data_IF_286628617314
#
_entry.id   IF_286628617314
#
_cell.length_a   1.000
_cell.length_b   1.000
_cell.length_c   1.000
_cell.angle_alpha   90.00
_cell.angle_beta   90.00
_cell.angle_gamma   90.00
#
_symmetry.space_group_name_H-M   'P 1'
#
loop_
_entity.id
_entity.type
_entity.pdbx_description
1 polymer ?
#
# COMPACT_ATOMS: atom_id res chain seq x y z
N UNK A 1 30.84 -15.63 -21.25
CA UNK A 1 30.77 -14.64 -20.10
C UNK A 1 29.29 -14.78 -19.73
N UNK A 2 28.94 -15.08 -18.43
CA UNK A 2 27.46 -15.42 -17.79
C UNK A 2 26.43 -14.68 -17.49
N UNK A 3 25.43 -14.84 -18.63
CA UNK A 3 24.12 -14.42 -17.74
C UNK A 3 23.86 -12.96 -17.49
N UNK A 4 23.11 -12.13 -18.17
CA UNK A 4 21.75 -11.24 -17.87
C UNK A 4 20.71 -11.25 -18.67
N UNK A 5 20.12 -12.88 -18.56
CA UNK A 5 18.88 -12.65 -19.42
C UNK A 5 17.68 -13.32 -18.79
N UNK A 6 17.18 -13.07 -17.20
CA UNK A 6 15.93 -13.53 -16.68
C UNK A 6 15.08 -12.33 -16.08
N UNK A 7 15.18 -11.30 -16.53
CA UNK A 7 14.40 -10.08 -16.41
C UNK A 7 13.60 -9.62 -17.26
N UNK A 8 13.46 -9.65 -18.38
CA UNK A 8 12.39 -9.87 -19.24
C UNK A 8 11.01 -10.54 -18.93
N UNK A 9 10.15 -9.77 -18.15
CA UNK A 9 9.06 -10.80 -18.01
C UNK A 9 8.24 -10.02 -16.76
N UNK A 10 8.90 -9.55 -16.05
CA UNK A 10 8.39 -8.83 -14.89
C UNK A 10 7.68 -7.74 -14.96
N UNK A 11 6.30 -7.24 -15.00
CA UNK A 11 5.48 -6.24 -15.29
C UNK A 11 6.79 -5.26 -14.49
N UNK A 12 6.87 -4.08 -15.29
CA UNK A 12 8.55 -3.11 -15.21
C UNK A 12 7.61 -1.92 -13.89
N UNK A 13 7.99 -2.70 -12.48
CA UNK A 13 7.92 -1.78 -11.68
C UNK A 13 6.66 -1.88 -11.13
N UNK A 14 5.99 -3.06 -10.46
CA UNK A 14 4.99 -3.66 -9.75
C UNK A 14 4.68 -2.32 -8.95
N UNK A 15 4.08 -0.77 -9.13
CA UNK A 15 3.54 0.02 -8.33
C UNK A 15 2.93 -0.36 -7.05
N UNK A 16 4.18 -0.56 -5.77
CA UNK A 16 3.17 -1.24 -4.56
C UNK A 16 2.14 -0.66 -4.05
N UNK A 17 1.54 0.57 -4.56
CA UNK A 17 0.62 1.76 -4.60
C UNK A 17 -1.03 0.88 -5.12
N UNK A 18 -0.59 0.10 -6.97
CA UNK A 18 -1.62 -0.14 -7.48
C UNK A 18 -1.88 -1.22 -6.81
N UNK A 19 -1.99 -2.21 -6.06
CA UNK A 19 -2.25 -3.32 -5.68
C UNK A 19 -2.10 -3.94 -4.08
N UNK A 20 -2.02 -2.55 -3.02
CA UNK A 20 -2.62 -2.14 -1.62
C UNK A 20 -4.09 -2.84 -1.48
N UNK A 21 -4.65 -2.12 -2.08
CA UNK A 21 -6.14 -2.24 -1.93
C UNK A 21 -6.53 -3.50 -2.36
N UNK A 22 -6.21 -4.44 -3.27
CA UNK A 22 -6.59 -5.49 -2.95
C UNK A 22 -6.18 -6.62 -1.92
N UNK A 23 -5.35 -6.09 -0.55
CA UNK A 23 -5.08 -6.81 0.52
C UNK A 23 -6.06 -6.57 1.53
N UNK A 24 -6.75 -7.15 2.35
CA UNK A 24 -7.58 -6.23 3.89
C UNK A 24 -6.92 -5.69 4.72
N UNK A 25 -6.18 -4.84 4.25
CA UNK A 25 -5.01 -4.19 5.37
C UNK A 25 -5.80 -3.28 6.71
N UNK A 26 -6.84 -2.49 6.11
CA UNK A 26 -7.89 -1.63 7.11
C UNK A 26 -8.38 -1.99 8.01
N UNK A 27 -7.94 -2.16 9.05
CA UNK A 27 -9.05 -2.41 10.03
C UNK A 27 -10.19 -1.41 10.37
N UNK A 28 -11.13 -2.03 11.15
CA UNK A 28 -12.40 -0.98 11.88
C UNK A 28 -11.98 -0.11 12.25
N UNK A 29 -11.83 1.07 11.83
CA UNK A 29 -11.75 2.18 13.38
C UNK A 29 -12.48 1.74 14.40
N UNK A 30 -13.77 1.44 14.98
CA UNK A 30 -13.63 1.08 16.28
C UNK A 30 -12.75 -0.70 16.97
N UNK A 31 -12.00 -1.59 16.19
CA UNK A 31 -12.15 -2.78 16.33
C UNK A 31 -11.24 -3.13 17.78
N UNK A 32 -11.65 -3.60 18.74
CA UNK A 32 -11.11 -4.45 19.84
C UNK A 32 -9.99 -4.85 19.39
N UNK A 33 -8.67 -4.20 19.99
CA UNK A 33 -7.73 -5.32 19.49
C UNK A 33 -6.10 -4.27 19.38
N UNK A 34 -5.37 -4.13 20.04
CA UNK A 34 -4.05 -3.55 20.16
C UNK A 34 -3.33 -3.50 19.18
N UNK A 35 -2.48 -2.56 18.29
CA UNK A 35 -2.15 -2.54 17.20
C UNK A 35 -1.14 -3.78 16.98
N UNK A 36 -1.24 -4.40 15.92
CA UNK A 36 -0.35 -5.35 15.84
C UNK A 36 0.34 -5.53 14.03
N UNK A 37 1.28 -5.98 13.63
CA UNK A 37 2.19 -6.55 12.42
C UNK A 37 1.22 -6.85 12.03
N UNK A 38 0.64 -7.01 10.62
CA UNK A 38 -0.57 -8.32 9.85
C UNK A 38 0.33 -8.81 8.52
N UNK A 39 0.69 -9.96 8.18
CA UNK A 39 0.18 -11.08 7.81
C UNK A 39 -0.27 -10.86 6.58
N UNK A 40 -0.18 -10.93 5.34
CA UNK A 40 -1.17 -11.90 4.10
C UNK A 40 -0.53 -12.63 3.04
N UNK A 41 -1.18 -13.34 2.90
CA UNK A 41 -0.83 -14.19 1.55
C UNK A 41 -1.82 -14.30 0.49
N UNK A 42 -1.43 -13.99 -0.92
CA UNK A 42 -1.87 -14.54 -1.90
C UNK A 42 -1.39 -15.59 -2.93
N UNK A 43 -2.37 -16.97 -3.44
CA UNK A 43 -2.02 -17.51 -4.39
C UNK A 43 -2.41 -16.72 -5.69
N UNK A 44 -1.64 -16.43 -7.10
CA UNK A 44 -1.71 -15.68 -7.54
C UNK A 44 -1.37 -16.85 -8.82
N UNK A 45 -2.35 -17.34 -10.17
CA UNK A 45 -1.57 -18.22 -10.98
C UNK A 45 -1.64 -17.29 -12.03
N UNK A 46 -0.40 -17.53 -12.81
CA UNK A 46 0.04 -17.14 -13.99
C UNK A 46 -0.68 -17.81 -15.23
N UNK A 47 -0.72 -16.61 -16.19
CA UNK A 47 -1.09 -17.55 -17.67
C UNK A 47 -0.17 -18.21 -18.50
N UNK A 48 0.70 -18.74 -17.85
CA UNK A 48 1.69 -19.89 -18.23
C UNK A 48 1.77 -20.65 -17.47
N UNK A 49 0.55 -21.47 -16.16
CA UNK A 49 0.01 -21.86 -15.19
C UNK A 49 0.89 -21.83 -14.02
N UNK A 50 1.62 -20.95 -13.66
CA UNK A 50 3.09 -20.79 -12.35
C UNK A 50 1.77 -20.07 -11.36
N UNK A 51 2.64 -20.81 -10.41
CA UNK A 51 2.01 -19.96 -8.86
C UNK A 51 3.01 -19.37 -8.61
N UNK A 52 2.58 -18.15 -8.50
CA UNK A 52 2.82 -16.90 -7.62
C UNK A 52 2.14 -17.08 -6.25
N UNK A 53 3.22 -16.83 -4.89
CA UNK A 53 2.44 -16.95 -3.59
C UNK A 53 3.31 -15.33 -3.33
N UNK A 54 2.13 -14.41 -3.09
CA UNK A 54 2.54 -13.04 -2.63
C UNK A 54 2.39 -12.92 -1.06
N UNK A 55 3.14 -12.17 -0.63
CA UNK A 55 3.18 -11.85 1.11
C UNK A 55 3.12 -10.65 1.52
N UNK A 56 2.58 -9.92 1.85
CA UNK A 56 2.44 -8.90 2.22
C UNK A 56 2.23 -8.59 3.96
N UNK A 57 3.23 -8.36 3.86
CA UNK A 57 3.44 -7.64 6.08
C UNK A 57 3.12 -6.09 5.73
N UNK A 58 2.33 -5.96 6.77
CA UNK A 58 1.76 -4.37 6.84
C UNK A 58 1.76 -4.33 8.27
N UNK A 59 2.57 -2.97 8.83
CA UNK A 59 3.51 -2.49 9.80
C UNK A 59 2.04 -1.68 10.82
N UNK A 60 3.06 -1.10 11.87
CA UNK A 60 2.13 -0.74 12.84
C UNK A 60 2.88 0.80 13.67
N UNK A 61 2.11 2.12 13.49
CA UNK A 61 3.04 2.57 14.07
C UNK A 61 2.49 3.19 15.79
N UNK A 62 3.10 4.06 16.13
CA UNK A 62 2.75 4.87 17.46
C UNK A 62 0.92 5.69 17.66
N UNK A 63 1.02 5.81 16.73
CA UNK A 63 -0.48 6.05 16.01
C UNK A 63 -1.98 4.94 15.64
N UNK A 64 -1.37 3.91 15.79
CA UNK A 64 -1.77 2.77 15.85
C UNK A 64 -1.47 1.75 14.24
N UNK A 65 -2.64 1.23 14.00
CA UNK A 65 -2.89 0.20 12.86
C UNK A 65 -3.35 1.02 12.02
N UNK A 66 -3.09 0.48 10.46
CA UNK A 66 -3.97 1.04 9.29
C UNK A 66 -5.51 0.92 9.56
N UNK A 67 -6.74 1.79 9.56
CA UNK A 67 -7.56 2.00 9.20
C UNK A 67 -8.59 1.97 8.40
N UNK A 68 -9.93 1.52 8.32
CA UNK A 68 -11.12 2.22 7.19
C UNK A 68 -11.73 3.52 7.32
N UNK A 69 -10.48 4.35 8.19
CA UNK A 69 -10.70 5.88 8.30
C UNK A 69 -9.86 6.37 6.81
N UNK A 70 -8.72 5.82 7.84
CA UNK A 70 -7.23 5.91 6.88
C UNK A 70 -7.90 5.65 5.18
N UNK A 71 -8.35 4.22 5.00
CA UNK A 71 -8.80 4.40 3.82
C UNK A 71 -9.43 5.25 3.07
N UNK A 72 -10.43 6.21 3.62
CA UNK A 72 -11.08 6.98 3.11
C UNK A 72 -9.86 8.23 2.98
N UNK A 73 -8.99 8.81 3.54
CA UNK A 73 -8.49 9.55 3.37
C UNK A 73 -7.85 9.35 2.30
N UNK A 74 -7.02 8.26 2.19
CA UNK A 74 -5.81 7.83 0.88
C UNK A 74 -6.75 7.62 -0.36
N UNK A 75 -8.25 7.53 -0.22
CA UNK A 75 -8.93 7.79 -1.88
C UNK A 75 -9.04 9.08 -1.65
N UNK A 76 -9.15 9.88 -0.94
CA UNK A 76 -8.84 11.35 -1.32
C UNK A 76 -7.51 11.93 -1.51
N UNK A 77 -6.72 11.46 -1.37
CA UNK A 77 -5.60 11.79 -1.65
C UNK A 77 -5.15 11.46 -2.96
N UNK A 78 -5.57 9.92 -3.22
CA UNK A 78 -5.88 9.51 -4.99
C UNK A 78 -6.66 10.02 -5.93
N UNK A 79 -7.43 10.84 -5.57
CA UNK A 79 -8.73 11.66 -6.12
C UNK A 79 -8.10 13.16 -6.13
N UNK A 80 -7.27 13.64 -5.21
CA UNK A 80 -6.75 14.95 -5.54
C UNK A 80 -5.39 14.37 -6.35
N UNK A 81 -4.70 13.51 -6.62
CA UNK A 81 -4.22 12.94 -7.30
C UNK A 81 -4.25 12.75 -8.78
N UNK A 82 -5.52 12.46 -8.82
CA UNK A 82 -6.15 12.12 -10.43
C UNK A 82 -6.63 13.55 -11.25
N UNK A 83 -7.54 14.57 -10.47
CA UNK A 83 -7.42 15.60 -10.54
C UNK A 83 -6.50 16.74 -10.84
N UNK A 84 -5.24 16.59 -10.58
CA UNK A 84 -4.38 16.94 -11.23
C UNK A 84 -3.89 16.44 -11.96
N UNK A 85 -4.03 15.25 -13.16
CA UNK A 85 -3.65 14.68 -13.63
C UNK A 85 -2.75 13.30 -13.97
N UNK A 86 -2.54 13.46 -12.43
CA UNK A 86 -2.02 11.71 -12.11
C UNK A 86 -0.19 12.16 -12.56
N UNK A 87 0.25 13.13 -12.24
CA UNK A 87 2.13 13.79 -11.81
C UNK A 87 2.68 12.39 -11.64
N UNK A 88 3.62 11.92 -12.18
CA UNK A 88 4.73 11.44 -11.10
C UNK A 88 5.89 12.25 -10.37
N UNK A 89 4.95 13.92 -10.22
CA UNK A 89 5.60 14.93 -10.09
C UNK A 89 5.01 14.98 -8.55
N UNK A 90 5.87 15.74 -7.42
CA UNK A 90 5.13 16.33 -6.01
C UNK A 90 3.71 16.84 -6.51
N UNK A 91 2.84 16.23 -5.76
CA UNK A 91 1.23 16.95 -5.81
C UNK A 91 0.81 17.24 -4.33
N UNK A 92 0.94 19.13 -4.05
CA UNK A 92 0.99 19.23 -2.88
C UNK A 92 -0.60 19.27 -2.74
N UNK A 93 -1.09 18.96 -1.62
CA UNK A 93 -2.53 19.27 -1.01
C UNK A 93 -2.54 19.57 0.12
N UNK A 94 -3.87 19.71 0.70
CA UNK A 94 -4.08 20.47 2.13
C UNK A 94 -4.70 20.55 2.67
N UNK A 95 -5.21 20.15 4.02
CA UNK A 95 -5.95 19.78 4.91
C UNK A 95 -6.99 20.23 4.77
N UNK A 96 -7.76 21.47 4.42
CA UNK A 96 -8.80 22.02 4.37
C UNK A 96 -8.96 21.71 2.95
N UNK A 97 -8.18 21.22 1.75
CA UNK A 97 -8.96 20.83 0.59
C UNK A 97 -8.98 19.20 1.07
N UNK A 98 -8.52 18.31 1.68
CA UNK A 98 -8.62 17.16 2.30
C UNK A 98 -10.00 17.12 2.72
N UNK A 99 -10.11 17.65 3.86
CA UNK A 99 -11.50 17.62 4.66
C UNK A 99 -12.89 18.06 3.49
N UNK A 100 -12.20 19.30 2.62
CA UNK A 100 -13.76 19.58 1.45
C UNK A 100 -13.85 18.23 0.22
N UNK A 101 -12.51 17.15 0.11
CA UNK A 101 -12.81 16.38 -1.09
C UNK A 101 -13.76 15.46 0.10
N UNK A 102 -13.53 15.04 1.53
CA UNK A 102 -14.33 14.22 2.24
C UNK A 102 -15.38 14.16 2.59
N UNK A 103 -15.95 15.86 2.28
CA UNK A 103 -16.99 16.07 3.06
C UNK A 103 -17.32 16.26 4.16
N UNK A 104 -16.61 17.28 4.73
CA UNK A 104 -16.01 17.14 6.67
C UNK A 104 -16.13 19.20 6.80
N UNK A 105 -16.99 19.15 7.65
CA UNK A 105 -16.64 20.25 8.54
C UNK A 105 -15.47 20.82 9.08
N UNK A 106 -14.10 21.90 9.17
CA UNK A 106 -13.67 22.28 9.36
C UNK A 106 -13.54 22.53 10.57
N UNK A 107 -12.89 21.79 11.31
CA UNK A 107 -13.20 22.12 12.88
C UNK A 107 -11.35 21.57 13.62
N UNK A 108 -11.25 21.25 14.80
CA UNK A 108 -9.94 21.12 15.39
C UNK A 108 -10.05 19.86 14.94
N UNK A 109 -11.29 19.22 15.41
CA UNK A 109 -11.12 17.57 15.40
C UNK A 109 -11.11 16.91 14.00
N UNK A 110 -11.50 17.82 13.03
CA UNK A 110 -11.02 17.42 11.72
C UNK A 110 -9.57 17.35 11.29
N UNK A 111 -8.60 18.38 11.88
CA UNK A 111 -7.59 18.69 11.88
C UNK A 111 -6.84 17.60 12.39
N UNK A 112 -6.78 17.32 13.54
CA UNK A 112 -6.33 16.25 14.30
C UNK A 112 -6.53 14.70 14.09
N UNK A 113 -7.89 15.01 13.46
CA UNK A 113 -8.15 13.25 12.40
C UNK A 113 -7.68 13.15 11.48
N UNK A 114 -6.92 14.21 10.45
CA UNK A 114 -6.29 14.04 9.49
C UNK A 114 -5.23 13.69 8.98
N UNK A 115 -4.46 14.71 10.71
CA UNK A 115 -3.08 14.86 10.70
C UNK A 115 -2.54 13.20 11.43
N UNK A 116 -3.45 12.52 12.22
CA UNK A 116 -3.17 11.24 12.84
C UNK A 116 -3.33 10.21 11.58
N UNK A 117 -4.07 10.39 10.89
CA UNK A 117 -4.52 9.45 9.22
C UNK A 117 -3.24 9.46 8.31
N UNK A 118 -2.99 10.67 8.19
CA UNK A 118 -1.78 11.09 7.25
C UNK A 118 -0.49 10.61 7.75
N UNK A 119 -0.21 10.77 9.18
CA UNK A 119 0.80 10.22 9.96
C UNK A 119 1.00 8.15 9.81
N UNK A 120 -0.25 8.21 10.18
CA UNK A 120 -0.25 6.39 10.05
C UNK A 120 0.23 5.84 8.23
N UNK A 121 -0.25 6.83 7.30
CA UNK A 121 -0.33 6.55 5.82
C UNK A 121 1.29 6.61 5.54
N UNK A 122 2.04 7.67 6.13
CA UNK A 122 3.32 7.95 5.51
C UNK A 122 4.21 6.86 6.36
N UNK A 123 4.00 6.41 7.85
CA UNK A 123 4.68 5.64 8.79
C UNK A 123 4.64 4.27 8.99
N UNK A 124 3.43 3.82 7.78
CA UNK A 124 3.35 2.27 8.15
C UNK A 124 3.91 1.96 7.10
N UNK A 125 4.71 1.22 7.95
CA UNK A 125 5.87 0.46 6.75
C UNK A 125 4.89 -1.15 6.03
N UNK A 126 5.05 -0.95 4.92
CA UNK A 126 4.95 -2.51 3.90
C UNK A 126 5.83 -3.00 3.71
N UNK A 127 6.21 -4.47 3.93
CA UNK A 127 7.44 -5.21 3.66
C UNK A 127 6.28 -6.58 2.49
N UNK A 128 7.12 -6.01 1.32
CA UNK A 128 6.50 -6.55 0.39
C UNK A 128 7.16 -8.04 -0.12
N UNK A 129 7.11 -9.45 -0.06
CA UNK A 129 7.65 -10.36 -0.63
C UNK A 129 6.75 -11.58 -1.39
N UNK A 130 7.51 -11.55 -2.93
CA UNK A 130 6.88 -12.15 -3.85
C UNK A 130 7.93 -13.43 -3.53
N UNK A 131 7.20 -14.51 -3.61
CA UNK A 131 8.08 -16.43 -4.10
C UNK A 131 7.43 -16.52 -5.15
N UNK A 132 7.80 -17.13 -6.25
CA UNK A 132 7.52 -17.64 -7.76
C UNK A 132 8.85 -18.79 -7.54
N UNK A 133 8.13 -20.37 -7.91
CA UNK A 133 8.88 -20.94 -8.44
C UNK A 133 9.52 -20.62 -10.04
N UNK A 134 10.71 -20.44 -10.26
CA UNK A 134 11.22 -21.02 -11.63
C UNK A 134 11.11 -21.67 -12.11
N UNK A 135 10.26 -22.33 -13.16
CA UNK A 135 9.90 -23.53 -14.29
C UNK A 135 11.05 -23.91 -14.45
N UNK A 136 12.25 -23.45 -14.83
CA UNK A 136 13.46 -24.21 -15.35
C UNK A 136 13.74 -25.05 -14.69
N UNK A 137 13.98 -24.35 -13.21
CA UNK A 137 15.09 -24.99 -12.53
C UNK A 137 14.91 -25.20 -10.76
N UNK A 138 13.21 -25.27 -10.95
CA UNK A 138 12.35 -25.78 -9.85
C UNK A 138 12.70 -24.81 -8.49
N UNK A 139 13.69 -23.29 -8.96
CA UNK A 139 14.02 -22.85 -7.53
C UNK A 139 13.08 -21.74 -7.30
N UNK A 140 12.84 -21.63 -5.72
CA UNK A 140 11.98 -20.12 -5.23
C UNK A 140 12.87 -19.43 -5.14
N UNK A 141 12.43 -18.42 -5.80
CA UNK A 141 12.84 -16.96 -6.03
C UNK A 141 12.36 -16.12 -5.48
N UNK A 142 13.16 -14.90 -4.82
CA UNK A 142 12.10 -13.88 -3.45
C UNK A 142 12.69 -12.84 -3.91
N UNK A 143 11.36 -12.11 -4.26
CA UNK A 143 11.47 -10.50 -4.17
C UNK A 143 11.22 -9.90 -2.83
N UNK A 144 12.09 -9.72 -2.31
CA UNK A 144 11.59 -8.75 -0.97
C UNK A 144 11.57 -7.15 -1.13
N UNK A 145 10.51 -6.19 -0.96
CA UNK A 145 10.64 -4.94 -1.30
C UNK A 145 9.81 -4.32 0.11
N UNK A 146 10.16 -2.84 0.12
CA UNK A 146 9.87 -2.16 1.41
C UNK A 146 9.62 -0.53 1.29
N UNK A 147 8.12 -0.26 1.52
CA UNK A 147 7.83 0.89 1.29
C UNK A 147 6.53 1.45 2.11
N UNK A 148 6.02 2.50 1.57
CA UNK A 148 5.21 3.25 3.06
C UNK A 148 4.22 3.77 1.75
N UNK A 149 2.70 4.21 1.83
CA UNK A 149 1.12 4.80 1.30
C UNK A 149 2.05 6.25 0.46
N UNK A 150 2.40 7.10 1.58
CA UNK A 150 2.90 8.28 1.10
C UNK A 150 4.35 8.59 1.81
N UNK A 151 5.38 9.06 0.16
CA UNK A 151 6.53 9.48 0.84
C UNK A 151 6.33 10.56 0.55
#
# INVERSE_FOLDING_TARGET
>A
MKTDRAAEGLPERIRPELNVEKWSIWRPANARGGPRARTFEREVRLPDGTRLVAKLKVGFTDEGSLTTEDQRVYYALVKVWEERGRSAALTPFSLRGLARVLKRIWNPQTKASLTRSLLRLRLTGFIWEQAYIDGPSGRRLGLLDTFSILS
#
